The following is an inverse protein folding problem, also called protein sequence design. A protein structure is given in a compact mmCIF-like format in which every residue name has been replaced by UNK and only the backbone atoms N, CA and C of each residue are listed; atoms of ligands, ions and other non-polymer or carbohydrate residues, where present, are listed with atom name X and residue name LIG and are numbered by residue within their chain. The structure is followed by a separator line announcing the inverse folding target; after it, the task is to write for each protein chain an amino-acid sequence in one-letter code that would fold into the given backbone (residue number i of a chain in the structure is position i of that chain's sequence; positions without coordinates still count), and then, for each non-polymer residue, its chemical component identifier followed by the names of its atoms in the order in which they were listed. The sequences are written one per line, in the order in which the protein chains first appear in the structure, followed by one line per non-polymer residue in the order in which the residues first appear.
data_IF_521413849984
#
_entry.id   IF_521413849984
#
_cell.length_a   1.000
_cell.length_b   1.000
_cell.length_c   1.000
_cell.angle_alpha   90.00
_cell.angle_beta   90.00
_cell.angle_gamma   90.00
#
_symmetry.space_group_name_H-M   'P 1'
#
loop_
_entity.id
_entity.type
_entity.pdbx_description
1 polymer ?
#
# COMPACT_ATOMS: atom_id res chain seq x y z
N UNK A 1 12.49 -2.91 -9.75
CA UNK A 1 12.93 -1.71 -8.92
C UNK A 1 14.10 -1.61 -8.13
N UNK A 2 14.19 0.33 -7.85
CA UNK A 2 15.42 0.34 -7.22
C UNK A 2 15.11 -0.14 -5.88
N UNK A 3 15.69 -0.21 -5.02
CA UNK A 3 15.13 0.20 -3.20
C UNK A 3 16.22 0.65 -2.71
N UNK A 4 15.96 1.36 -1.09
CA UNK A 4 16.97 2.40 -0.66
C UNK A 4 16.35 1.92 0.99
N UNK A 5 17.23 1.58 1.77
CA UNK A 5 17.06 1.80 3.66
C UNK A 5 17.10 2.87 3.92
N UNK A 6 15.65 3.30 4.66
CA UNK A 6 15.42 4.69 5.06
C UNK A 6 15.95 4.08 6.95
N UNK A 7 16.59 5.17 7.82
CA UNK A 7 16.87 4.64 8.61
C UNK A 7 16.15 5.62 9.69
N UNK A 8 15.59 4.79 10.80
CA UNK A 8 14.40 5.80 12.12
C UNK A 8 14.87 5.54 13.11
N UNK A 9 16.02 6.38 13.78
CA UNK A 9 16.35 6.67 14.79
C UNK A 9 15.44 6.62 15.94
N UNK A 10 14.57 7.31 16.18
CA UNK A 10 13.89 7.84 16.92
C UNK A 10 12.26 6.66 17.02
N UNK A 11 12.79 5.88 16.68
CA UNK A 11 11.84 4.74 16.74
C UNK A 11 12.15 3.73 17.53
N UNK A 12 11.27 3.15 18.25
CA UNK A 12 11.62 1.84 19.30
C UNK A 12 11.17 0.59 18.69
N UNK A 13 10.62 0.55 17.94
CA UNK A 13 10.03 -0.58 16.79
C UNK A 13 11.10 -1.11 15.31
N UNK A 14 10.89 -0.54 14.47
CA UNK A 14 11.47 -0.20 13.12
C UNK A 14 12.25 0.92 12.94
N UNK A 15 13.52 0.29 12.89
CA UNK A 15 14.97 0.82 13.11
C UNK A 15 14.98 1.15 11.35
N UNK A 16 14.84 0.04 10.83
CA UNK A 16 15.09 0.43 9.48
C UNK A 16 14.26 0.12 8.45
N UNK A 17 13.58 0.35 7.55
CA UNK A 17 12.70 0.32 6.81
C UNK A 17 13.22 0.44 5.05
N UNK A 18 12.59 -0.61 4.06
CA UNK A 18 13.11 -0.56 3.29
C UNK A 18 12.27 0.07 2.09
N UNK A 19 12.42 0.87 1.35
CA UNK A 19 11.56 1.73 0.50
C UNK A 19 12.11 1.27 -1.02
N UNK A 20 10.66 0.84 -1.59
CA UNK A 20 11.11 0.22 -3.03
C UNK A 20 10.59 1.55 -3.91
N UNK A 21 11.15 2.07 -4.87
CA UNK A 21 11.00 3.53 -5.84
C UNK A 21 10.51 2.88 -6.78
N UNK A 22 9.33 2.57 -7.21
CA UNK A 22 8.47 2.37 -8.25
C UNK A 22 8.48 3.79 -8.86
N UNK A 23 8.46 4.62 -8.85
CA UNK A 23 8.94 6.06 -9.77
C UNK A 23 10.14 6.25 -10.05
N UNK A 24 11.07 5.43 -9.99
CA UNK A 24 12.55 5.70 -10.63
C UNK A 24 12.64 5.22 -11.96
N UNK A 25 12.93 6.88 -12.72
CA UNK A 25 13.08 5.97 -14.11
C UNK A 25 14.40 5.67 -14.84
N UNK A 26 14.17 4.80 -16.12
CA UNK A 26 14.91 4.32 -16.41
C UNK A 26 14.76 4.36 -17.89
N UNK A 27 15.82 5.21 -18.76
CA UNK A 27 14.93 5.12 -19.81
C UNK A 27 14.23 6.06 -20.35
N UNK A 28 14.07 7.03 -19.03
CA UNK A 28 13.19 8.01 -19.51
C UNK A 28 11.46 7.34 -18.81
N UNK A 29 11.20 5.55 -19.02
CA UNK A 29 9.85 5.12 -18.33
C UNK A 29 10.52 4.57 -16.56
N UNK A 30 8.77 4.80 -16.05
CA UNK A 30 9.12 3.99 -14.64
C UNK A 30 7.93 3.47 -14.50
N UNK A 31 8.08 2.42 -13.55
CA UNK A 31 6.91 1.36 -12.76
C UNK A 31 5.44 2.37 -13.22
N UNK A 32 5.17 3.38 -12.07
CA UNK A 32 4.69 4.35 -12.21
C UNK A 32 3.50 4.67 -13.10
N UNK A 33 4.66 4.44 -14.39
CA UNK A 33 4.25 5.26 -15.89
C UNK A 33 2.96 4.34 -16.47
N UNK A 34 3.22 3.04 -16.11
CA UNK A 34 2.59 1.94 -16.81
C UNK A 34 1.66 1.08 -16.59
N UNK A 35 1.43 1.47 -15.08
CA UNK A 35 0.12 1.03 -14.19
C UNK A 35 -0.89 2.09 -13.91
N UNK A 36 -2.06 1.54 -14.08
CA UNK A 36 -3.35 2.48 -13.89
C UNK A 36 -3.89 2.92 -12.20
N UNK A 37 -3.63 3.91 -12.31
CA UNK A 37 -3.71 4.07 -10.96
C UNK A 37 -5.23 3.56 -10.06
N UNK A 38 -5.81 3.02 -10.92
CA UNK A 38 -8.06 3.24 -10.65
C UNK A 38 -8.45 4.23 -10.24
N UNK A 39 -9.69 4.42 -10.42
CA UNK A 39 -10.39 5.74 -9.39
C UNK A 39 -10.27 5.84 -8.43
N UNK A 40 -10.46 7.08 -7.66
CA UNK A 40 -10.42 7.62 -6.32
C UNK A 40 -11.16 7.27 -5.78
N UNK A 41 -11.11 5.89 -4.44
CA UNK A 41 -12.26 5.48 -3.70
C UNK A 41 -11.73 6.35 -2.49
N UNK A 42 -11.16 7.49 -2.20
CA UNK A 42 -10.38 7.69 -1.24
C UNK A 42 -11.51 8.71 -0.85
N UNK A 43 -12.28 9.51 0.28
CA UNK A 43 -12.49 10.46 1.24
C UNK A 43 -11.81 11.69 0.71
N UNK A 44 -12.71 12.47 0.44
CA UNK A 44 -11.76 14.26 0.93
C UNK A 44 -11.46 14.18 2.35
N UNK A 45 -10.62 15.21 2.56
CA UNK A 45 -9.90 15.30 4.08
C UNK A 45 -10.80 16.08 4.50
N UNK A 46 -11.00 16.99 4.27
CA UNK A 46 -12.27 18.48 4.59
C UNK A 46 -13.81 16.98 4.83
N UNK A 47 -14.70 16.30 4.14
CA UNK A 47 -15.46 15.72 4.61
C UNK A 47 -14.96 14.48 5.83
N UNK A 48 -13.93 13.70 5.92
CA UNK A 48 -13.06 13.39 7.01
C UNK A 48 -13.12 14.00 8.57
N UNK A 49 -12.34 15.11 7.99
CA UNK A 49 -12.16 15.81 9.58
C UNK A 49 -13.40 16.32 10.06
N UNK A 50 -14.40 16.80 9.32
CA UNK A 50 -15.70 17.37 9.80
C UNK A 50 -16.23 16.59 10.25
N UNK A 51 -16.58 14.60 9.92
CA UNK A 51 -17.38 14.03 10.68
C UNK A 51 -16.40 13.37 11.87
N UNK A 52 -15.04 13.52 11.56
CA UNK A 52 -14.48 13.20 12.92
C UNK A 52 -15.15 14.38 14.62
N UNK A 53 -15.16 15.42 13.67
CA UNK A 53 -15.73 16.52 14.77
C UNK A 53 -17.15 16.27 15.41
N UNK A 54 -17.81 15.39 14.55
CA UNK A 54 -19.38 15.22 14.74
C UNK A 54 -19.27 14.46 16.13
N UNK A 55 -18.44 13.39 17.03
CA UNK A 55 -19.01 13.15 17.73
C UNK A 55 -18.01 13.53 18.95
N UNK A 56 -19.11 13.25 19.98
CA UNK A 56 -18.06 13.62 21.59
C UNK A 56 -16.61 12.98 21.78
N UNK A 57 -16.52 11.88 21.14
CA UNK A 57 -15.66 11.09 21.25
C UNK A 57 -15.14 10.27 19.72
N UNK A 58 -13.56 11.00 19.30
CA UNK A 58 -12.95 10.21 18.35
C UNK A 58 -12.01 9.46 18.39
N UNK A 59 -12.01 7.87 17.29
CA UNK A 59 -11.42 7.08 17.76
C UNK A 59 -10.53 7.06 16.25
N UNK A 60 -9.44 7.00 16.36
CA UNK A 60 -7.98 6.92 15.19
C UNK A 60 -7.58 5.42 15.43
N UNK A 61 -7.59 4.54 14.36
CA UNK A 61 -7.18 3.05 14.72
C UNK A 61 -6.20 3.17 13.20
N UNK A 62 -5.16 2.32 13.17
CA UNK A 62 -4.30 2.10 11.96
C UNK A 62 -4.15 0.29 11.60
N UNK A 63 -4.06 -0.17 10.62
CA UNK A 63 -4.11 -1.40 9.91
C UNK A 63 -2.56 -1.49 9.92
N UNK A 64 -1.92 -2.16 10.81
CA UNK A 64 -0.69 -2.93 10.91
C UNK A 64 -0.47 -3.29 9.42
N UNK A 65 0.96 -3.23 9.24
CA UNK A 65 1.33 -3.10 7.65
C UNK A 65 0.44 -3.42 6.39
N UNK A 66 -0.50 -2.50 6.70
CA UNK A 66 -1.73 -2.64 5.67
C UNK A 66 -1.72 -2.86 4.21
N UNK A 67 -0.90 -3.07 3.55
CA UNK A 67 -0.05 -2.77 2.11
C UNK A 67 -0.41 -4.62 1.94
N UNK A 68 0.68 -5.00 3.09
CA UNK A 68 1.60 -6.04 2.96
C UNK A 68 0.32 -7.34 3.35
N UNK A 69 -1.06 -6.67 3.94
CA UNK A 69 -2.24 -7.89 3.87
C UNK A 69 -2.87 -8.03 2.37
N UNK A 70 -2.30 -7.50 1.30
CA UNK A 70 -3.21 -7.91 0.08
C UNK A 70 -2.57 -8.62 -0.85
N UNK A 71 -2.65 -9.60 -0.92
CA UNK A 71 -1.51 -10.12 -2.16
C UNK A 71 -1.85 -9.89 -3.62
N UNK A 72 -0.89 -10.10 -4.06
CA UNK A 72 -0.88 -10.04 -5.75
C UNK A 72 -1.28 -11.07 -6.42
N UNK A 73 -2.42 -10.72 -7.32
CA UNK A 73 -2.10 -12.05 -8.43
C UNK A 73 -0.99 -12.62 -8.99
N UNK A 74 -0.99 -13.98 -9.17
CA UNK A 74 0.32 -14.10 -9.92
C UNK A 74 0.88 -13.60 -11.22
N UNK A 75 -0.24 -13.26 -11.70
CA UNK A 75 0.26 -12.71 -13.49
C UNK A 75 0.57 -11.32 -13.37
N UNK A 76 0.70 -10.79 -12.13
CA UNK A 76 0.87 -9.28 -11.95
C UNK A 76 2.57 -9.46 -11.29
N UNK A 77 2.59 -10.36 -10.19
CA UNK A 77 4.25 -10.16 -9.51
C UNK A 77 5.12 -9.92 -10.35
N UNK A 78 5.12 -10.78 -11.67
CA UNK A 78 6.68 -10.14 -12.43
C UNK A 78 6.81 -8.91 -12.64
N UNK A 79 5.74 -8.14 -12.64
CA UNK A 79 6.08 -6.38 -12.73
C UNK A 79 6.62 -5.55 -11.23
N UNK A 80 6.82 -6.52 -10.46
CA UNK A 80 7.15 -6.36 -9.26
C UNK A 80 8.33 -6.64 -9.18
N UNK A 81 9.48 -6.86 -9.61
CA UNK A 81 10.56 -7.40 -9.59
C UNK A 81 11.53 -6.50 -9.01
N UNK A 82 12.51 -6.99 -8.24
CA UNK A 82 13.61 -6.13 -7.68
C UNK A 82 15.06 -6.91 -7.60
N UNK A 83 16.47 -6.40 -7.56
CA UNK A 83 17.71 -7.66 -7.62
C UNK A 83 17.97 -6.91 -6.15
N UNK A 84 18.52 -8.44 -5.72
CA UNK A 84 19.66 -8.33 -4.42
C UNK A 84 20.87 -9.23 -4.25
N UNK A 85 21.56 -8.42 -3.55
CA UNK A 85 23.52 -9.51 -4.04
C UNK A 85 23.66 -9.61 -2.84
N UNK A 86 22.76 -9.41 -1.50
CA UNK A 86 23.42 -9.72 -0.07
C UNK A 86 24.58 -9.00 0.04
N UNK A 87 24.86 -7.84 -0.63
CA UNK A 87 26.56 -7.61 -0.38
C UNK A 87 27.40 -7.89 -0.94
N UNK A 88 27.66 -9.06 -2.01
CA UNK A 88 28.61 -10.09 -2.68
C UNK A 88 28.17 -9.51 -3.82
N UNK A 89 29.44 -8.22 -4.42
CA UNK A 89 29.32 -7.93 -5.50
C UNK A 89 30.12 -8.69 -6.63
N UNK A 90 31.04 -9.68 -6.25
CA UNK A 90 31.21 -10.77 -7.12
C UNK A 90 30.49 -11.88 -8.15
N UNK A 91 29.09 -11.61 -7.76
CA UNK A 91 27.89 -12.22 -8.51
C UNK A 91 27.10 -11.10 -9.49
N UNK A 92 25.94 -12.04 -10.00
CA UNK A 92 24.94 -11.45 -10.78
C UNK A 92 23.83 -11.66 -9.37
N UNK A 93 23.10 -10.49 -9.27
CA UNK A 93 21.96 -10.03 -8.51
C UNK A 93 21.03 -11.13 -8.50
N UNK A 94 20.35 -11.62 -7.26
CA UNK A 94 19.50 -12.64 -7.44
C UNK A 94 18.34 -11.31 -7.71
N UNK A 95 17.16 -12.25 -8.41
CA UNK A 95 15.90 -11.16 -9.25
C UNK A 95 14.82 -11.88 -7.64
N UNK A 96 14.20 -11.34 -7.53
CA UNK A 96 12.98 -11.46 -6.65
C UNK A 96 11.45 -10.98 -6.90
N UNK A 97 10.67 -11.41 -6.51
CA UNK A 97 9.18 -10.71 -6.92
C UNK A 97 8.62 -10.55 -5.66
N UNK A 98 7.64 -9.48 -5.60
CA UNK A 98 6.64 -9.39 -4.50
C UNK A 98 5.06 -9.87 -4.61
N UNK A 99 5.18 -10.76 -3.52
CA UNK A 99 3.73 -11.60 -3.54
C UNK A 99 2.71 -10.17 -3.27
N UNK A 100 3.00 -9.27 -2.49
CA UNK A 100 2.10 -8.36 -2.22
C UNK A 100 2.16 -7.07 -2.16
N UNK A 101 1.02 -6.27 -2.36
CA UNK A 101 0.98 -4.97 -2.76
C UNK A 101 2.45 -3.96 -2.09
N UNK A 102 2.58 -3.08 -3.03
CA UNK A 102 3.59 -2.26 -2.53
C UNK A 102 3.11 -0.95 -2.06
N UNK A 103 3.97 -0.09 -0.91
CA UNK A 103 3.68 1.08 -0.71
C UNK A 103 4.75 1.63 -2.01
N UNK A 104 4.05 2.68 -2.36
CA UNK A 104 4.76 3.85 -3.69
C UNK A 104 4.26 3.36 -4.48
N UNK A 105 3.62 2.06 -5.31
CA UNK A 105 2.93 1.54 -6.78
C UNK A 105 1.79 2.57 -6.83
N UNK A 106 1.10 3.23 -7.84
CA UNK A 106 0.33 4.14 -7.75
C UNK A 106 -1.27 3.83 -8.28
N UNK A 107 -1.09 2.13 -8.05
CA UNK A 107 -2.38 1.28 -7.62
C UNK A 107 -2.70 1.17 -6.39
N UNK A 108 -1.85 1.15 -5.63
CA UNK A 108 -1.52 0.46 -4.27
C UNK A 108 -2.95 1.23 -3.45
N UNK A 109 -3.18 2.50 -3.44
CA UNK A 109 -4.08 3.02 -2.35
C UNK A 109 -5.43 2.55 -2.84
N UNK A 110 -6.07 2.41 -4.58
CA UNK A 110 -7.32 1.58 -4.73
C UNK A 110 -7.52 0.95 -5.06
N UNK A 111 -6.14 -0.33 -4.98
CA UNK A 111 -5.90 -1.63 -4.72
C UNK A 111 -6.69 -2.05 -3.08
N UNK A 112 -6.05 -1.12 -2.36
CA UNK A 112 -6.48 -1.83 -0.92
C UNK A 112 -7.70 -0.98 -0.66
N UNK A 113 -7.93 0.05 -1.17
CA UNK A 113 -9.43 0.54 -0.35
C UNK A 113 -10.81 -0.07 -0.74
N UNK A 114 -10.46 -0.89 -2.04
CA UNK A 114 -10.79 -1.33 -3.14
C UNK A 114 -11.20 -3.21 -2.29
N UNK A 115 -10.32 -3.64 -1.74
CA UNK A 115 -10.24 -5.12 -0.65
C UNK A 115 -11.10 -4.25 0.87
N UNK A 116 -10.78 -3.20 1.06
CA UNK A 116 -11.16 -3.31 2.39
C UNK A 116 -13.03 -2.76 2.00
N UNK A 117 -13.09 -2.58 1.50
CA UNK A 117 -14.93 -1.51 0.84
C UNK A 117 -15.54 -3.21 1.10
N UNK A 118 -14.65 -4.45 -0.29
CA UNK A 118 -15.44 -5.47 -0.33
C UNK A 118 -15.47 -6.40 1.00
N UNK A 119 -14.08 -6.64 1.63
CA UNK A 119 -14.01 -7.20 3.00
C UNK A 119 -16.07 -6.53 4.11
N UNK A 120 -15.85 -5.06 4.04
CA UNK A 120 -16.94 -4.52 4.78
C UNK A 120 -18.06 -5.17 3.99
N UNK A 121 -18.08 -5.14 2.80
CA UNK A 121 -19.64 -5.13 1.96
C UNK A 121 -20.20 -6.92 2.29
N UNK A 122 -18.80 -8.03 2.42
CA UNK A 122 -19.13 -9.22 2.81
C UNK A 122 -19.37 -9.56 4.21
N UNK A 123 -18.86 -8.89 5.63
CA UNK A 123 -19.47 -8.48 6.68
C UNK A 123 -20.57 -7.92 7.04
N UNK A 124 -21.10 -7.50 6.10
CA UNK A 124 -22.23 -6.18 6.35
C UNK A 124 -23.25 -6.40 6.98
N UNK A 125 -23.92 -7.94 7.05
CA UNK A 125 -24.80 -8.69 8.06
C UNK A 125 -24.35 -9.16 9.48
N UNK A 126 -22.81 -8.90 9.65
CA UNK A 126 -22.35 -9.48 11.41
C UNK A 126 -22.85 -7.79 11.92
N UNK A 127 -21.75 -6.70 11.01
CA UNK A 127 -21.30 -5.47 11.37
C UNK A 127 -21.86 -4.62 10.49
N UNK A 128 -23.74 -4.37 10.67
CA UNK A 128 -23.81 -3.22 9.42
C UNK A 128 -23.39 -1.57 9.88
N UNK A 129 -23.53 -1.25 10.46
CA UNK A 129 -23.02 0.28 10.83
C UNK A 129 -21.58 0.48 10.60
N UNK A 130 -20.76 -0.68 10.89
CA UNK A 130 -19.50 -0.28 9.93
C UNK A 130 -19.14 -0.74 8.95
N UNK A 131 -19.78 -1.69 8.09
CA UNK A 131 -20.05 -1.63 7.03
C UNK A 131 -20.46 -0.54 6.30
N UNK A 132 -21.76 0.36 6.62
CA UNK A 132 -21.86 1.36 6.00
C UNK A 132 -20.96 2.60 6.15
N UNK A 133 -20.45 2.49 7.13
CA UNK A 133 -19.30 3.59 7.12
C UNK A 133 -18.19 3.55 6.60
N UNK A 134 -17.61 2.35 5.99
CA UNK A 134 -16.49 2.03 4.90
C UNK A 134 -17.03 1.84 3.50
N UNK A 135 -18.24 1.54 3.45
CA UNK A 135 -18.51 1.66 1.95
C UNK A 135 -19.31 2.72 1.67
N UNK A 136 -20.22 3.77 2.67
CA UNK A 136 -21.01 4.76 1.78
C UNK A 136 -19.83 6.07 1.47
N UNK A 137 -19.53 6.74 0.28
CA UNK A 137 -19.36 7.50 -0.23
C UNK A 137 -19.95 9.03 0.38
#
# INVERSE_FOLDING_TARGET
MPHFPVVKEERVTTKVLVVFDAAAKYDGECLNDTIWPGPKLQRELVDALTRFRWAPVALSVGISEMFLQVELQEKDQPFHRFLLRNFDTSREPDVYEFQLLLFGNTASPFCLLYVLQTHAKAHALEFPEAARLVVCR
#
